data_IF_040562007845
#
_entry.id   IF_040562007845
#
_cell.length_a   1.000
_cell.length_b   1.000
_cell.length_c   1.000
_cell.angle_alpha   90.00
_cell.angle_beta   90.00
_cell.angle_gamma   90.00
#
_symmetry.space_group_name_H-M   'P 1'
#
loop_
_entity.id
_entity.type
_entity.pdbx_description
1 polymer ?
#
# COMPACT_ATOMS: atom_id res chain seq x y z
N UNK A 1 27.26 -29.31 28.37
CA UNK A 1 27.95 -28.08 28.11
C UNK A 1 28.19 -27.34 26.76
N UNK A 2 27.45 -27.78 25.77
CA UNK A 2 27.74 -26.96 24.38
C UNK A 2 26.57 -25.75 24.53
N UNK A 3 25.65 -25.83 25.08
CA UNK A 3 24.22 -25.15 25.06
C UNK A 3 24.45 -23.70 26.20
N UNK A 4 25.57 -24.16 26.92
CA UNK A 4 26.04 -22.98 28.08
C UNK A 4 26.69 -21.77 27.32
N UNK A 5 27.73 -22.16 26.59
CA UNK A 5 28.15 -21.40 25.67
C UNK A 5 27.71 -20.53 24.65
N UNK A 6 26.77 -21.37 24.15
CA UNK A 6 25.89 -20.40 23.29
C UNK A 6 25.04 -19.49 23.57
N UNK A 7 24.76 -19.64 25.25
CA UNK A 7 24.24 -18.39 25.89
C UNK A 7 24.81 -17.51 26.17
N UNK A 8 26.11 -17.31 26.87
CA UNK A 8 26.98 -16.99 26.83
C UNK A 8 27.42 -16.27 25.94
N UNK A 9 27.62 -16.97 24.58
CA UNK A 9 27.92 -15.93 23.50
C UNK A 9 27.24 -14.97 22.85
N UNK A 10 25.93 -15.30 23.33
CA UNK A 10 24.41 -14.81 22.74
C UNK A 10 24.29 -13.04 23.80
N UNK A 11 24.69 -13.49 25.24
CA UNK A 11 25.34 -12.36 26.17
C UNK A 11 25.85 -11.37 26.24
N UNK A 12 27.08 -12.18 25.28
CA UNK A 12 28.45 -11.13 25.29
C UNK A 12 28.11 -9.89 23.97
N UNK A 13 27.57 -10.89 22.73
CA UNK A 13 26.78 -9.72 21.65
C UNK A 13 25.70 -8.88 21.81
N UNK A 14 24.82 -9.10 23.14
CA UNK A 14 24.08 -7.91 23.73
C UNK A 14 24.66 -7.36 24.79
N UNK A 15 25.51 -7.43 25.41
CA UNK A 15 26.37 -6.31 25.61
C UNK A 15 27.07 -5.28 25.23
N UNK A 16 27.74 -5.84 24.26
CA UNK A 16 28.55 -4.93 23.17
C UNK A 16 27.86 -3.99 22.17
N UNK A 17 26.47 -4.34 21.83
CA UNK A 17 25.32 -4.04 21.15
C UNK A 17 25.29 -2.80 21.97
N UNK A 18 24.74 -2.99 23.38
CA UNK A 18 24.62 -1.89 24.53
C UNK A 18 25.14 -1.20 24.84
N UNK A 19 26.81 -1.27 24.80
CA UNK A 19 27.81 -0.57 25.04
C UNK A 19 27.74 1.07 23.54
N UNK A 20 27.63 0.66 22.58
CA UNK A 20 27.92 1.37 21.51
C UNK A 20 26.86 2.59 20.71
N UNK A 21 25.66 2.74 21.89
CA UNK A 21 24.59 3.43 21.52
C UNK A 21 24.80 4.58 22.60
N UNK A 22 25.21 6.29 22.41
CA UNK A 22 25.07 7.13 22.90
C UNK A 22 23.76 6.49 23.85
N UNK A 23 23.81 6.35 25.59
CA UNK A 23 22.49 6.93 26.07
C UNK A 23 22.59 7.74 27.74
N UNK A 24 23.46 8.73 26.92
CA UNK A 24 22.84 9.98 28.33
C UNK A 24 21.80 10.70 28.34
N UNK A 25 20.96 10.40 27.15
CA UNK A 25 19.57 10.98 27.51
C UNK A 25 18.63 9.89 28.46
N UNK A 26 18.97 8.54 28.37
CA UNK A 26 18.25 7.81 29.57
C UNK A 26 18.35 8.44 30.69
N UNK A 27 19.71 8.18 31.12
CA UNK A 27 20.15 8.43 32.76
C UNK A 27 20.16 9.77 32.89
N UNK A 28 19.67 10.82 32.31
CA UNK A 28 19.64 12.59 32.86
C UNK A 28 17.62 12.26 33.11
N UNK A 29 16.96 11.63 32.61
CA UNK A 29 15.82 11.64 32.37
C UNK A 29 15.50 10.91 34.32
N UNK A 30 15.85 9.88 34.07
CA UNK A 30 15.47 9.12 35.40
C UNK A 30 15.84 9.52 36.59
N UNK A 31 17.45 10.41 36.73
CA UNK A 31 17.78 11.67 37.58
C UNK A 31 16.90 12.72 37.91
N UNK A 32 16.27 13.06 36.97
CA UNK A 32 15.41 14.10 36.68
C UNK A 32 13.92 13.46 37.67
N UNK A 33 13.71 12.67 37.26
CA UNK A 33 12.32 11.94 38.00
C UNK A 33 12.27 11.60 39.54
N UNK A 34 14.03 11.17 39.44
CA UNK A 34 13.92 10.36 40.90
C UNK A 34 14.16 12.19 42.04
N UNK A 35 14.75 12.93 41.60
CA UNK A 35 14.39 14.30 42.18
C UNK A 35 13.33 15.27 42.29
N UNK A 36 12.31 14.93 40.87
CA UNK A 36 11.12 15.54 41.38
C UNK A 36 9.61 14.56 42.01
N UNK A 37 10.56 13.22 42.35
CA UNK A 37 9.64 12.14 43.64
C UNK A 37 10.20 12.94 44.77
N UNK A 38 11.58 13.09 45.19
CA UNK A 38 11.76 13.84 46.66
C UNK A 38 11.10 14.98 46.99
N UNK A 39 11.40 15.70 46.06
CA UNK A 39 10.30 17.28 46.20
C UNK A 39 9.30 16.84 46.19
N UNK A 40 8.26 16.17 45.19
CA UNK A 40 7.08 16.28 46.10
C UNK A 40 6.74 15.29 47.03
N UNK A 41 7.29 14.47 47.10
CA UNK A 41 7.00 13.52 48.98
C UNK A 41 7.75 14.83 50.19
N UNK A 42 8.74 15.57 49.99
CA UNK A 42 8.93 16.46 50.74
C UNK A 42 7.68 17.94 50.73
N UNK A 43 7.07 18.03 49.63
CA UNK A 43 6.00 19.20 49.72
C UNK A 43 4.54 18.52 50.58
N UNK A 44 4.36 16.95 50.31
CA UNK A 44 3.81 16.71 51.03
C UNK A 44 3.74 16.75 52.29
N UNK A 45 4.72 16.15 52.79
CA UNK A 45 5.06 16.14 54.46
C UNK A 45 4.91 17.58 54.57
N UNK A 46 5.16 18.28 54.05
CA UNK A 46 5.15 20.51 54.49
C UNK A 46 3.42 20.47 54.36
N UNK A 47 3.07 20.03 53.55
CA UNK A 47 1.45 20.16 53.76
C UNK A 47 0.39 19.24 54.68
N UNK A 48 0.98 18.00 55.01
CA UNK A 48 -0.12 17.25 56.28
C UNK A 48 0.89 18.21 57.59
N UNK A 49 2.17 18.53 57.79
CA UNK A 49 2.11 19.41 58.88
C UNK A 49 1.50 20.49 58.88
N UNK A 50 1.44 21.54 58.14
CA UNK A 50 0.58 22.58 58.39
C UNK A 50 -0.62 22.23 58.24
N UNK A 51 -1.61 21.70 57.95
CA UNK A 51 -3.42 21.33 58.36
C UNK A 51 -3.02 20.18 59.59
N UNK A 52 -2.23 20.44 60.17
CA UNK A 52 -2.30 19.55 61.39
C UNK A 52 -1.98 20.55 62.54
N UNK A 53 -1.09 21.73 61.83
CA UNK A 53 -0.94 22.88 62.80
C UNK A 53 -2.05 23.96 62.80
N UNK A 54 -2.79 23.80 61.29
CA UNK A 54 -4.18 24.70 61.36
C UNK A 54 -5.26 24.28 61.63
N UNK A 55 -5.40 22.74 61.80
CA UNK A 55 -6.31 21.85 62.67
C UNK A 55 -6.22 22.34 64.26
N UNK A 56 -4.97 22.10 64.49
CA UNK A 56 -4.72 22.63 66.04
C UNK A 56 -5.22 23.94 66.22
N UNK A 57 -4.88 24.93 65.76
CA UNK A 57 -5.10 26.35 66.18
C UNK A 57 -6.85 26.72 65.77
N UNK A 58 -7.74 25.62 64.88
CA UNK A 58 -9.10 26.05 64.68
C UNK A 58 -9.35 25.05 65.91
N UNK A 59 -9.16 24.28 66.10
CA UNK A 59 -9.86 23.17 67.48
C UNK A 59 -9.97 25.12 68.89
N UNK A 60 -8.92 25.29 69.33
CA UNK A 60 -8.81 26.36 69.99
C UNK A 60 -9.76 27.68 70.44
N UNK A 61 -9.76 27.98 68.40
CA UNK A 61 -10.75 28.97 68.36
C UNK A 61 -12.10 28.87 68.04
N UNK A 62 -12.58 27.48 67.77
CA UNK A 62 -13.65 27.23 67.67
C UNK A 62 -14.20 27.00 69.21
N UNK A 63 -13.20 26.70 70.56
CA UNK A 63 -13.71 26.75 71.97
C UNK A 63 -14.10 28.09 72.50
N UNK A 64 -13.59 29.25 71.50
CA UNK A 64 -13.59 30.66 72.06
C UNK A 64 -15.02 31.45 71.33
N UNK A 65 -15.64 30.59 70.46
CA UNK A 65 -16.76 30.95 69.88
C UNK A 65 -18.28 29.85 70.25
N UNK A 66 -18.17 29.86 71.35
CA UNK A 66 -19.76 29.33 72.16
C UNK A 66 -20.76 30.66 71.65
N UNK A 67 -21.88 30.61 71.88
CA UNK A 67 -22.40 31.07 70.32
C UNK A 67 -23.73 32.48 70.79
N UNK A 68 -22.71 33.12 69.68
CA UNK A 68 -24.26 34.54 69.88
C UNK A 68 -24.99 34.13 68.84
N UNK A 69 -26.02 33.38 69.49
CA UNK A 69 -27.24 33.38 68.41
C UNK A 69 -27.90 34.24 68.01
N UNK A 70 -27.18 35.33 66.86
CA UNK A 70 -27.46 36.14 66.42
C UNK A 70 -28.35 35.34 64.99
N UNK A 71 -29.17 34.33 64.70
CA UNK A 71 -29.36 34.28 63.37
C UNK A 71 -29.73 34.97 62.60
N UNK A 72 -28.36 35.06 61.59
CA UNK A 72 -28.78 36.20 60.73
C UNK A 72 -30.25 35.89 60.03
N UNK A 73 -30.71 36.81 59.19
CA UNK A 73 -32.57 36.87 58.75
C UNK A 73 -31.59 36.38 57.26
N UNK A 74 -31.63 34.70 57.07
CA UNK A 74 -30.58 34.56 55.49
C UNK A 74 -32.30 34.36 54.46
N UNK A 75 -32.30 35.17 53.20
CA UNK A 75 -33.21 34.89 52.42
C UNK A 75 -33.06 33.47 51.83
N UNK A 76 -33.81 33.03 51.03
CA UNK A 76 -33.74 31.71 50.44
C UNK A 76 -32.73 31.04 49.74
N UNK A 77 -31.76 32.19 49.05
CA UNK A 77 -30.46 31.92 48.85
C UNK A 77 -29.70 31.45 49.88
N UNK A 78 -29.20 31.98 51.14
CA UNK A 78 -28.57 31.70 51.91
C UNK A 78 -28.76 30.40 52.27
N UNK A 79 -30.39 30.38 52.61
CA UNK A 79 -30.54 28.34 53.50
C UNK A 79 -30.49 27.50 52.53
N UNK A 80 -30.32 27.73 50.99
CA UNK A 80 -30.15 26.40 50.03
C UNK A 80 -28.25 26.70 49.78
N UNK A 81 -27.68 27.81 50.19
CA UNK A 81 -26.08 27.47 50.16
C UNK A 81 -25.11 26.82 51.52
N UNK A 82 -26.42 27.00 52.49
CA UNK A 82 -26.04 26.82 54.17
C UNK A 82 -26.49 25.17 54.30
N UNK A 83 -27.35 24.77 53.52
CA UNK A 83 -28.34 23.51 53.26
C UNK A 83 -26.71 22.44 52.09
N UNK A 84 -26.49 23.42 50.90
CA UNK A 84 -25.36 22.99 50.35
C UNK A 84 -23.85 22.80 51.19
N UNK A 85 -23.96 23.40 51.80
CA UNK A 85 -22.46 23.34 52.56
C UNK A 85 -22.49 22.24 53.60
N UNK A 86 -23.61 22.23 53.86
CA UNK A 86 -24.05 21.02 55.57
C UNK A 86 -24.11 19.83 54.48
N UNK A 87 -24.77 19.35 53.29
CA UNK A 87 -24.50 18.17 52.59
C UNK A 87 -22.76 17.79 52.25
N UNK A 88 -22.42 18.58 51.97
CA UNK A 88 -20.82 18.79 51.30
C UNK A 88 -20.40 18.08 52.27
N UNK A 89 -19.86 18.79 53.63
CA UNK A 89 -19.56 18.82 54.74
C UNK A 89 -20.35 16.60 55.00
N UNK A 90 -20.99 16.58 54.97
CA UNK A 90 -21.63 15.39 55.26
C UNK A 90 -21.01 13.99 54.43
N UNK A 91 -20.71 14.58 52.99
CA UNK A 91 -20.22 13.66 52.18
C UNK A 91 -19.02 13.56 52.44
N UNK A 92 -17.99 14.93 52.51
CA UNK A 92 -16.35 14.27 52.65
C UNK A 92 -16.70 13.86 54.07
N UNK A 93 -17.02 13.93 54.98
CA UNK A 93 -16.76 13.06 56.12
C UNK A 93 -17.57 11.94 56.18
N UNK A 94 -18.40 11.59 54.99
CA UNK A 94 -18.52 9.89 54.73
C UNK A 94 -17.76 9.48 54.17
N UNK A 95 -17.02 10.09 53.26
CA UNK A 95 -15.53 9.78 52.00
C UNK A 95 -14.62 9.33 52.94
N UNK A 96 -14.39 10.11 54.00
CA UNK A 96 -13.34 10.16 55.05
C UNK A 96 -13.49 8.66 55.64
N UNK A 97 -14.65 8.60 56.40
CA UNK A 97 -15.29 7.86 57.26
C UNK A 97 -14.76 6.38 56.28
N UNK A 98 -15.46 6.44 54.82
CA UNK A 98 -14.60 4.97 54.08
C UNK A 98 -13.41 4.87 53.74
N UNK A 99 -12.62 6.10 54.29
CA UNK A 99 -10.90 5.60 53.95
C UNK A 99 -10.70 4.92 55.23
N UNK A 100 -11.37 5.74 56.68
CA UNK A 100 -10.63 5.71 57.73
C UNK A 100 -11.04 4.12 58.30
N UNK A 101 -11.96 3.63 57.94
CA UNK A 101 -13.33 2.81 59.11
C UNK A 101 -11.97 1.16 58.43
N UNK A 102 -11.52 0.77 57.74
CA UNK A 102 -10.91 -0.34 57.40
C UNK A 102 -9.55 -0.26 58.32
N UNK A 103 -8.71 0.96 59.06
CA UNK A 103 -7.86 0.83 59.84
C UNK A 103 -8.36 1.09 61.13
N UNK A 104 -9.88 1.59 61.40
CA UNK A 104 -10.42 1.25 62.75
C UNK A 104 -11.22 0.16 63.53
N UNK A 105 -11.30 -0.50 61.79
CA UNK A 105 -11.63 -1.95 61.90
C UNK A 105 -10.34 -3.14 62.34
N UNK A 106 -9.36 -2.49 62.18
CA UNK A 106 -8.38 -3.89 62.10
C UNK A 106 -7.76 -3.08 63.40
N UNK A 107 -7.70 -2.22 64.03
CA UNK A 107 -7.35 -1.67 65.23
C UNK A 107 -8.10 -1.96 66.38
N UNK A 108 -9.83 -2.35 66.37
CA UNK A 108 -10.71 -2.86 66.96
C UNK A 108 -10.19 -4.18 66.99
N UNK A 109 -10.15 -4.67 65.47
CA UNK A 109 -9.60 -6.54 65.54
C UNK A 109 -8.98 -6.64 66.34
N UNK A 110 -7.83 -6.23 66.33
CA UNK A 110 -6.31 -6.05 67.07
C UNK A 110 -6.61 -6.22 68.74
N UNK A 111 -7.03 -5.23 69.09
CA UNK A 111 -7.12 -5.46 70.87
C UNK A 111 -7.98 -5.79 71.01
N UNK A 112 -9.27 -6.91 70.46
CA UNK A 112 -10.14 -7.67 70.71
C UNK A 112 -9.57 -9.30 70.90
N UNK A 113 -8.56 -9.34 69.77
CA UNK A 113 -7.73 -10.75 69.75
C UNK A 113 -6.70 -10.58 70.67
N UNK A 114 -5.71 -9.81 71.03
CA UNK A 114 -4.63 -9.37 71.88
C UNK A 114 -5.63 -9.68 73.24
N UNK A 115 -6.54 -8.69 73.74
CA UNK A 115 -7.53 -9.67 75.25
C UNK A 115 -7.75 -10.89 74.99
N UNK A 116 -8.27 -11.68 73.88
CA UNK A 116 -8.90 -12.97 74.22
C UNK A 116 -8.06 -14.03 74.25
N UNK A 117 -6.70 -14.12 73.42
CA UNK A 117 -5.77 -14.76 72.88
C UNK A 117 -4.47 -14.59 73.59
N UNK A 118 -4.11 -13.38 73.77
CA UNK A 118 -2.79 -12.99 74.69
C UNK A 118 -1.90 -12.35 73.10
N UNK A 119 -0.83 -11.42 73.64
CA UNK A 119 -0.29 -11.33 72.26
C UNK A 119 0.52 -11.86 71.51
N UNK A 120 1.14 -12.87 71.65
CA UNK A 120 1.90 -13.82 71.27
C UNK A 120 0.89 -14.56 70.39
N UNK A 121 -0.33 -14.99 70.38
CA UNK A 121 -1.59 -15.86 69.77
C UNK A 121 -1.38 -14.99 68.61
N UNK A 122 -2.11 -13.50 68.67
CA UNK A 122 -2.53 -12.11 67.59
C UNK A 122 -1.43 -12.52 67.01
N UNK A 123 -0.06 -12.09 67.15
CA UNK A 123 1.06 -12.03 66.19
C UNK A 123 1.21 -13.39 65.39
N UNK A 124 1.28 -14.52 65.79
CA UNK A 124 1.38 -15.88 65.45
C UNK A 124 0.03 -15.64 64.26
N UNK A 125 -1.26 -15.54 64.54
CA UNK A 125 -2.14 -15.49 63.40
C UNK A 125 -1.97 -14.57 62.41
N UNK A 126 -1.92 -12.86 62.63
CA UNK A 126 -1.59 -11.90 62.13
C UNK A 126 -0.23 -12.51 60.84
N UNK A 127 0.59 -13.19 61.32
CA UNK A 127 1.78 -13.56 60.31
C UNK A 127 1.28 -14.42 59.13
N UNK A 128 0.42 -15.05 59.54
CA UNK A 128 -0.25 -16.22 58.81
C UNK A 128 -0.90 -15.15 57.90
N UNK A 129 -1.69 -14.75 58.56
CA UNK A 129 -3.27 -14.24 57.42
C UNK A 129 -1.98 -13.85 56.57
N UNK A 130 -1.26 -12.53 57.04
CA UNK A 130 -0.29 -11.47 56.04
C UNK A 130 0.51 -12.59 55.11
N UNK A 131 1.33 -13.45 55.43
CA UNK A 131 1.88 -14.72 54.78
C UNK A 131 0.89 -14.63 53.74
N UNK A 132 -0.62 -15.37 54.39
CA UNK A 132 -1.33 -16.02 53.07
C UNK A 132 -1.64 -14.99 51.89
N UNK A 133 -1.62 -13.75 52.52
CA UNK A 133 -2.22 -12.55 52.04
C UNK A 133 -1.20 -11.75 50.42
N UNK A 134 0.09 -12.19 51.09
CA UNK A 134 1.19 -11.62 50.15
C UNK A 134 1.43 -12.98 49.35
N UNK A 135 1.65 -14.58 49.75
CA UNK A 135 1.20 -15.18 48.86
C UNK A 135 0.08 -15.27 47.01
N UNK A 136 -0.93 -14.80 47.68
CA UNK A 136 -2.61 -14.64 46.96
C UNK A 136 -1.99 -12.96 45.94
N UNK A 137 -1.37 -11.91 46.66
CA UNK A 137 -0.85 -10.96 46.07
C UNK A 137 -0.04 -11.38 44.97
N UNK A 138 1.30 -11.76 45.55
CA UNK A 138 2.59 -12.74 44.77
C UNK A 138 1.95 -13.39 43.28
N UNK A 139 0.77 -14.42 43.64
CA UNK A 139 0.06 -15.30 42.57
C UNK A 139 -0.19 -14.00 41.64
N UNK A 140 -1.37 -13.73 42.22
CA UNK A 140 -2.43 -13.19 41.15
C UNK A 140 -1.50 -12.08 40.49
N UNK A 141 -0.14 -10.99 41.00
CA UNK A 141 0.13 -10.00 40.38
C UNK A 141 1.21 -10.83 39.21
N UNK A 142 2.23 -11.85 39.51
CA UNK A 142 2.24 -12.76 38.15
C UNK A 142 1.72 -13.39 37.24
N UNK A 143 0.40 -13.83 37.52
CA UNK A 143 -0.48 -14.17 36.70
C UNK A 143 -0.64 -13.21 35.34
N UNK A 144 -1.41 -11.98 36.49
CA UNK A 144 -1.43 -10.83 35.65
C UNK A 144 -0.31 -10.43 34.39
N UNK A 145 0.89 -10.06 35.21
CA UNK A 145 1.96 -9.91 34.39
C UNK A 145 2.44 -10.55 33.66
N UNK A 146 1.98 -12.06 33.88
CA UNK A 146 2.62 -12.93 32.54
C UNK A 146 1.39 -13.02 31.61
N UNK A 147 -0.12 -12.93 31.66
CA UNK A 147 -1.22 -12.52 30.67
C UNK A 147 -0.48 -10.92 30.19
N UNK A 148 -0.18 -9.82 30.86
CA UNK A 148 0.06 -8.71 29.92
C UNK A 148 1.79 -9.56 28.95
N UNK A 149 2.47 -9.54 29.43
CA UNK A 149 3.45 -10.18 28.19
C UNK A 149 3.51 -10.94 27.18
N UNK A 150 2.30 -11.99 27.65
CA UNK A 150 1.48 -12.36 26.36
C UNK A 150 0.83 -11.73 25.10
N UNK A 151 0.19 -10.68 25.68
CA UNK A 151 -0.40 -9.64 24.88
C UNK A 151 1.18 -8.48 24.29
N UNK A 152 1.47 -8.45 25.27
CA UNK A 152 3.12 -7.72 24.25
C UNK A 152 3.67 -8.91 22.95
N UNK A 153 4.04 -9.85 23.71
CA UNK A 153 4.46 -10.79 22.60
C UNK A 153 3.48 -11.08 21.16
N UNK A 154 1.70 -10.96 21.42
CA UNK A 154 1.15 -10.97 20.21
C UNK A 154 1.15 -9.38 19.70
N UNK A 155 1.32 -8.55 19.92
CA UNK A 155 1.36 -7.43 19.53
C UNK A 155 2.98 -7.28 18.15
N UNK A 156 4.07 -7.88 19.48
CA UNK A 156 5.22 -7.68 18.66
C UNK A 156 4.80 -8.90 17.22
N UNK A 157 4.18 -9.89 17.21
CA UNK A 157 3.96 -10.77 15.69
C UNK A 157 3.01 -10.04 14.98
N UNK A 158 1.95 -9.55 15.71
CA UNK A 158 1.10 -8.17 14.63
C UNK A 158 1.71 -7.49 13.75
N UNK A 159 2.88 -6.75 14.77
CA UNK A 159 3.80 -5.79 13.91
C UNK A 159 4.85 -6.43 12.76
N UNK A 160 5.44 -7.52 13.36
CA UNK A 160 6.39 -8.30 12.78
C UNK A 160 5.69 -8.81 10.95
N UNK A 161 4.33 -9.51 11.27
CA UNK A 161 3.47 -9.83 10.21
C UNK A 161 3.02 -8.21 9.19
N UNK A 162 2.30 -7.37 10.03
CA UNK A 162 1.81 -5.63 9.30
C UNK A 162 3.01 -5.45 8.78
N UNK A 163 4.82 -5.18 9.19
CA UNK A 163 5.87 -4.92 8.65
C UNK A 163 6.65 -5.63 7.38
N UNK A 164 6.21 -7.08 7.60
CA UNK A 164 6.02 -7.95 6.20
C UNK A 164 5.18 -8.03 5.28
N UNK A 165 4.36 -7.57 5.25
CA UNK A 165 2.86 -7.09 4.80
C UNK A 165 3.36 -5.99 3.72
N UNK A 166 4.29 -4.64 4.40
CA UNK A 166 5.00 -3.78 3.90
C UNK A 166 5.83 -3.89 2.55
N UNK A 167 6.74 -5.00 2.83
CA UNK A 167 8.09 -5.33 2.41
C UNK A 167 7.18 -5.88 0.73
N UNK A 168 6.51 -6.89 0.94
CA UNK A 168 5.37 -7.69 -0.11
C UNK A 168 4.40 -6.59 -1.05
N UNK A 169 4.53 -5.20 0.02
CA UNK A 169 3.36 -4.47 -1.14
C UNK A 169 4.47 -3.62 -1.91
N UNK A 170 5.45 -3.22 -0.98
CA UNK A 170 6.58 -2.39 -2.11
C UNK A 170 7.05 -3.36 -3.18
N UNK A 171 7.36 -4.72 -3.24
CA UNK A 171 7.90 -5.45 -4.25
C UNK A 171 6.61 -5.62 -5.22
N UNK A 172 5.42 -5.29 -4.87
CA UNK A 172 4.23 -5.86 -5.95
C UNK A 172 4.60 -4.41 -6.52
N UNK A 173 4.46 -3.31 -6.01
CA UNK A 173 4.22 -2.04 -6.46
C UNK A 173 5.41 -1.71 -7.31
N UNK A 174 6.51 -2.66 -7.21
CA UNK A 174 8.06 -2.47 -8.41
C UNK A 174 7.74 -3.19 -9.39
N UNK A 175 7.23 -4.28 -9.10
CA UNK A 175 6.61 -4.97 -10.45
C UNK A 175 5.65 -4.53 -11.19
N UNK A 176 4.43 -4.14 -10.48
CA UNK A 176 3.45 -3.30 -11.43
C UNK A 176 4.01 -2.21 -12.48
N UNK A 177 4.93 -1.28 -11.36
CA UNK A 177 5.91 -0.37 -12.26
C UNK A 177 6.56 -0.87 -13.60
N UNK A 178 7.10 -1.85 -13.46
CA UNK A 178 7.97 -2.29 -14.37
C UNK A 178 7.07 -3.22 -15.44
N UNK A 179 5.63 -3.50 -14.96
CA UNK A 179 5.44 -4.05 -16.05
C UNK A 179 4.31 -2.70 -17.25
N UNK A 180 4.00 -1.93 -16.54
CA UNK A 180 3.51 -0.42 -16.80
C UNK A 180 4.30 -0.14 -17.83
N UNK A 181 6.01 0.09 -17.52
CA UNK A 181 6.54 0.61 -18.26
C UNK A 181 6.96 -0.14 -19.37
N UNK A 182 6.81 -1.02 -19.30
CA UNK A 182 7.18 -2.35 -20.37
C UNK A 182 5.78 -2.51 -21.62
N UNK A 183 4.46 -2.30 -21.03
CA UNK A 183 2.94 -2.11 -21.76
C UNK A 183 3.37 -0.55 -22.35
N UNK A 184 3.70 0.27 -21.93
CA UNK A 184 3.59 1.73 -22.64
C UNK A 184 5.13 1.33 -23.81
N UNK A 185 5.75 1.00 -23.46
CA UNK A 185 6.74 0.86 -24.86
C UNK A 185 6.64 -0.38 -25.73
N UNK A 186 6.15 -1.32 -25.57
CA UNK A 186 5.40 -2.29 -26.28
C UNK A 186 3.66 -1.27 -27.36
N UNK A 187 3.09 -0.56 -26.65
CA UNK A 187 2.59 0.45 -27.16
C UNK A 187 3.10 1.50 -27.78
N UNK A 188 3.95 1.69 -27.64
CA UNK A 188 4.50 2.86 -28.64
C UNK A 188 5.82 2.10 -29.73
N UNK A 189 5.71 1.08 -30.25
CA UNK A 189 6.29 -0.01 -30.89
C UNK A 189 4.81 -0.13 -31.50
N UNK A 190 3.83 -0.54 -31.38
CA UNK A 190 2.89 -0.99 -32.30
C UNK A 190 2.03 0.23 -32.88
N UNK A 191 1.97 1.86 -32.23
CA UNK A 191 2.02 2.61 -33.01
C UNK A 191 2.42 3.25 -33.86
N UNK A 192 3.52 3.08 -33.58
CA UNK A 192 4.63 3.69 -34.98
C UNK A 192 4.80 2.61 -35.70
N UNK A 193 4.95 0.98 -35.72
CA UNK A 193 4.31 0.13 -36.57
C UNK A 193 3.26 0.14 -37.55
N UNK A 194 2.28 0.52 -36.34
CA UNK A 194 0.62 0.63 -37.34
C UNK A 194 1.47 1.84 -38.08
N UNK A 195 1.23 3.40 -37.43
CA UNK A 195 1.71 4.39 -38.25
C UNK A 195 2.67 4.11 -39.79
N UNK A 196 3.75 3.45 -39.78
CA UNK A 196 4.28 3.05 -40.44
C UNK A 196 3.54 2.36 -42.24
N UNK A 197 3.30 1.62 -41.61
CA UNK A 197 2.40 0.33 -42.20
C UNK A 197 0.87 1.43 -42.27
N UNK A 198 0.64 2.11 -42.02
CA UNK A 198 -0.52 3.28 -42.89
C UNK A 198 0.05 4.24 -44.01
N UNK A 199 1.41 4.73 -43.51
CA UNK A 199 2.04 5.53 -44.79
C UNK A 199 2.30 4.49 -45.94
N UNK A 200 2.67 3.32 -45.73
CA UNK A 200 3.10 2.63 -46.73
C UNK A 200 2.05 2.42 -47.73
N UNK A 201 0.82 1.17 -46.63
CA UNK A 201 -0.81 1.48 -47.49
C UNK A 201 -0.86 2.87 -48.35
N UNK A 202 -0.81 3.80 -47.95
CA UNK A 202 -1.32 5.31 -48.18
C UNK A 202 -0.13 5.31 -50.11
N UNK A 203 0.89 5.08 -49.58
CA UNK A 203 2.30 5.48 -51.13
C UNK A 203 1.82 4.07 -51.83
N UNK A 204 1.61 2.85 -51.27
CA UNK A 204 0.95 1.82 -52.62
C UNK A 204 -0.40 2.07 -52.93
N UNK A 205 -1.63 2.53 -52.97
CA UNK A 205 -2.64 2.88 -52.96
C UNK A 205 -2.37 4.53 -54.21
N UNK A 206 -1.79 5.47 -53.77
CA UNK A 206 -1.50 6.97 -54.38
C UNK A 206 -0.90 6.12 -56.05
N UNK A 207 0.05 5.18 -55.52
CA UNK A 207 1.00 4.58 -57.15
C UNK A 207 -0.19 3.52 -58.01
N UNK A 208 -1.23 2.85 -57.26
CA UNK A 208 -1.75 2.06 -57.81
C UNK A 208 -3.10 2.80 -58.93
N UNK A 209 -3.13 4.08 -57.93
CA UNK A 209 -4.00 5.28 -58.39
C UNK A 209 -3.44 6.03 -59.82
N UNK A 210 -2.22 6.56 -59.64
CA UNK A 210 -1.70 7.20 -60.45
C UNK A 210 -1.37 6.24 -62.09
N UNK A 211 -1.35 4.73 -61.47
CA UNK A 211 -1.03 3.96 -62.59
C UNK A 211 -2.29 3.56 -63.49
N UNK A 212 -3.81 3.50 -63.15
CA UNK A 212 -4.43 3.53 -63.38
C UNK A 212 -5.09 4.89 -63.98
N UNK A 213 -4.68 6.24 -63.22
CA UNK A 213 -4.81 7.05 -64.70
C UNK A 213 -3.63 6.58 -65.76
N UNK A 214 -2.54 6.64 -65.83
CA UNK A 214 -1.79 6.68 -66.95
C UNK A 214 -2.12 5.72 -67.78
N UNK A 215 -2.62 4.64 -67.32
CA UNK A 215 -3.67 3.55 -68.39
C UNK A 215 -4.46 4.14 -69.03
N UNK A 216 -5.33 4.86 -68.31
CA UNK A 216 -6.62 5.56 -68.70
C UNK A 216 -5.45 6.78 -69.89
N UNK A 217 -5.10 7.17 -69.76
CA UNK A 217 -4.66 8.34 -70.93
C UNK A 217 -4.17 7.56 -71.40
N UNK A 218 -3.12 6.55 -71.74
CA UNK A 218 -2.58 5.56 -72.88
C UNK A 218 -3.63 4.85 -74.02
N UNK A 219 -4.21 4.30 -72.94
CA UNK A 219 -6.13 3.96 -73.77
C UNK A 219 -6.53 5.08 -74.77
N UNK A 220 -7.06 6.10 -74.49
CA UNK A 220 -7.39 7.29 -75.01
C UNK A 220 -6.47 7.51 -76.14
N UNK A 221 -5.54 7.87 -75.79
CA UNK A 221 -4.60 8.15 -77.31
C UNK A 221 -4.49 7.05 -78.43
N UNK A 222 -3.92 6.15 -77.62
CA UNK A 222 -3.98 4.94 -78.79
C UNK A 222 -5.37 4.68 -79.40
N UNK A 223 -6.61 4.76 -78.59
CA UNK A 223 -7.96 4.80 -79.68
C UNK A 223 -8.02 6.12 -80.97
N UNK A 224 -7.48 7.07 -80.21
CA UNK A 224 -6.86 8.41 -81.24
C UNK A 224 -6.20 8.09 -82.26
N UNK A 225 -5.05 7.29 -81.80
CA UNK A 225 -4.13 7.08 -83.00
C UNK A 225 -4.64 6.30 -83.99
N UNK A 226 -5.70 4.96 -84.15
CA UNK A 226 -6.21 4.35 -84.80
C UNK A 226 -7.56 5.40 -85.35
N UNK A 227 -7.95 5.97 -84.64
CA UNK A 227 -9.08 6.71 -85.81
C UNK A 227 -8.32 7.51 -86.80
N UNK A 228 -7.06 8.30 -86.47
CA UNK A 228 -6.07 8.92 -87.61
C UNK A 228 -5.75 8.25 -88.22
N UNK A 229 -5.46 7.09 -87.86
CA UNK A 229 -4.89 6.27 -89.00
C UNK A 229 -5.57 5.43 -89.80
N UNK A 230 -6.68 5.43 -89.29
CA UNK A 230 -8.33 4.65 -90.23
C UNK A 230 -8.53 6.14 -91.60
N UNK A 231 -8.47 7.71 -90.91
CA UNK A 231 -9.02 8.24 -91.15
C UNK A 231 -7.52 8.42 -92.69
N UNK A 232 -6.44 8.71 -92.45
CA UNK A 232 -5.08 8.80 -93.22
C UNK A 232 -5.40 7.89 -94.06
N UNK A 233 -5.79 6.53 -93.97
CA UNK A 233 -5.31 5.24 -94.54
C UNK A 233 -6.69 5.59 -95.59
N UNK A 234 -7.88 6.30 -95.40
CA UNK A 234 -9.20 6.55 -96.70
C UNK A 234 -8.47 8.11 -97.89
N UNK A 235 -7.82 9.70 -96.71
CA UNK A 235 -7.74 10.27 -97.08
C UNK A 235 -6.50 10.57 -98.21
N UNK A 236 -5.49 9.44 -97.70
CA UNK A 236 -4.37 9.70 -98.77
C UNK A 236 -3.68 8.56 -99.55
N UNK A 237 -3.72 9.21 -100.82
CA UNK A 237 -3.24 8.50 -101.89
C UNK A 237 -1.91 7.31 -101.79
N UNK A 238 -2.01 5.93 -101.24
CA UNK A 238 -1.29 5.36 -101.09
C UNK A 238 -0.48 4.33 -102.18
N UNK A 239 0.27 3.83 -102.03
CA UNK A 239 0.77 2.69 -103.04
C UNK A 239 0.08 1.59 -102.96
N UNK A 240 0.27 0.84 -101.14
CA UNK A 240 -0.14 -0.19 -100.41
C UNK A 240 -1.85 -0.59 -101.11
N UNK A 241 -1.69 -2.24 -101.39
CA UNK A 241 -3.03 -2.55 -101.92
C UNK A 241 -4.18 -2.58 -100.90
N UNK A 242 -5.15 -2.58 -101.50
CA UNK A 242 -6.32 -2.55 -100.25
C UNK A 242 -6.32 -3.38 -99.38
N UNK A 243 -5.90 -4.80 -99.63
CA UNK A 243 -5.99 -6.10 -98.77
C UNK A 243 -4.41 -6.25 -97.55
N UNK A 244 -3.49 -5.04 -97.50
CA UNK A 244 -2.33 -4.79 -97.23
C UNK A 244 -2.85 -4.09 -95.89
N UNK A 245 -3.46 -2.90 -96.34
CA UNK A 245 -4.33 -1.94 -95.66
C UNK A 245 -5.03 -2.62 -94.77
N UNK A 246 -5.92 -3.57 -95.00
CA UNK A 246 -6.97 -4.34 -94.27
C UNK A 246 -6.37 -5.08 -92.96
N UNK A 247 -4.81 -5.82 -93.48
CA UNK A 247 -4.04 -6.30 -92.92
C UNK A 247 -3.73 -5.65 -91.60
N UNK A 248 -3.03 -4.65 -92.10
CA UNK A 248 -2.03 -3.63 -91.06
C UNK A 248 -3.36 -2.82 -89.81
N UNK A 249 -4.57 -2.41 -90.30
CA UNK A 249 -5.83 -2.32 -90.00
C UNK A 249 -5.88 -3.39 -88.97
N UNK A 250 -6.25 -4.27 -88.85
CA UNK A 250 -6.67 -5.88 -88.48
C UNK A 250 -5.75 -5.92 -87.23
N UNK A 251 -4.26 -5.81 -87.54
CA UNK A 251 -3.71 -6.20 -86.73
C UNK A 251 -2.65 -5.02 -85.62
N UNK A 252 -3.21 -3.87 -85.87
CA UNK A 252 -3.51 -2.70 -85.38
C UNK A 252 -4.73 -2.71 -84.08
N UNK A 253 -5.90 -3.17 -84.60
CA UNK A 253 -6.82 -3.82 -83.95
C UNK A 253 -6.53 -4.37 -82.78
N UNK A 254 -6.03 -5.66 -83.27
CA UNK A 254 -5.22 -6.69 -82.45
C UNK A 254 -4.35 -6.77 -81.22
N UNK A 255 -3.34 -5.63 -81.78
CA UNK A 255 -2.56 -5.58 -80.98
C UNK A 255 -2.56 -5.27 -79.21
N UNK A 256 -3.84 -4.59 -78.38
CA UNK A 256 -3.90 -3.89 -77.47
C UNK A 256 -3.68 -5.76 -76.98
N UNK A 257 -4.36 -6.51 -77.10
CA UNK A 257 -4.58 -8.28 -76.26
C UNK A 257 -3.74 -8.66 -76.38
N UNK A 258 -2.52 -8.76 -77.71
CA UNK A 258 -0.99 -9.45 -77.86
C UNK A 258 -0.46 -8.87 -76.80
N UNK A 259 -0.22 -7.48 -76.93
CA UNK A 259 0.68 -6.98 -76.06
C UNK A 259 0.20 -7.26 -74.17
N UNK A 260 -0.82 -7.38 -74.52
CA UNK A 260 -0.93 -7.49 -72.65
C UNK A 260 -0.58 -8.84 -71.99
N UNK A 261 -0.73 -9.77 -72.91
CA UNK A 261 -0.07 -11.24 -72.98
C UNK A 261 0.94 -11.28 -72.62
N UNK A 262 2.21 -10.35 -73.70
CA UNK A 262 3.19 -10.62 -73.76
C UNK A 262 3.81 -9.54 -72.27
N UNK A 263 3.10 -8.73 -72.40
CA UNK A 263 3.58 -8.17 -70.91
C UNK A 263 3.57 -8.83 -69.65
N UNK A 264 2.12 -9.82 -69.27
CA UNK A 264 1.87 -10.22 -67.98
C UNK A 264 2.72 -11.72 -68.30
N UNK A 265 3.14 -11.98 -69.58
CA UNK A 265 3.84 -13.46 -69.62
C UNK A 265 5.88 -12.82 -69.31
N UNK A 266 6.05 -11.80 -69.45
CA UNK A 266 7.21 -11.31 -69.48
C UNK A 266 7.86 -10.86 -68.17
N UNK A 267 6.56 -10.03 -67.37
CA UNK A 267 6.61 -9.61 -65.61
C UNK A 267 6.57 -11.14 -65.26
N UNK A 268 5.57 -11.88 -65.32
CA UNK A 268 5.88 -13.45 -65.04
C UNK A 268 7.24 -14.07 -64.76
N UNK A 269 7.63 -14.25 -66.34
CA UNK A 269 9.23 -14.34 -66.70
C UNK A 269 10.10 -13.70 -65.68
N UNK A 270 10.60 -12.19 -65.85
CA UNK A 270 11.15 -11.84 -64.83
C UNK A 270 10.86 -12.36 -63.61
N UNK A 271 9.77 -12.31 -63.01
CA UNK A 271 9.55 -12.60 -61.69
C UNK A 271 10.24 -14.02 -61.09
N UNK A 272 10.01 -15.10 -61.63
CA UNK A 272 10.43 -16.65 -61.79
C UNK A 272 11.72 -16.78 -61.70
N UNK A 273 12.73 -15.70 -62.74
CA UNK A 273 13.71 -15.69 -62.89
C UNK A 273 14.32 -14.92 -61.81
N UNK A 274 14.05 -13.87 -60.85
CA UNK A 274 14.38 -12.63 -59.73
C UNK A 274 13.99 -13.90 -58.36
N UNK A 275 12.97 -15.04 -58.48
CA UNK A 275 12.71 -15.53 -57.55
C UNK A 275 13.77 -16.51 -57.58
N UNK A 276 14.51 -16.98 -58.59
CA UNK A 276 15.96 -18.06 -58.25
C UNK A 276 17.17 -17.11 -57.50
N UNK A 277 17.11 -16.26 -57.35
CA UNK A 277 18.35 -15.32 -56.90
C UNK A 277 17.98 -15.51 -55.22
N UNK A 278 19.58 -15.78 -54.49
CA UNK A 278 19.36 -16.06 -52.96
C UNK A 278 18.39 -14.27 -52.67
N UNK A 279 17.70 -15.14 -51.50
CA UNK A 279 16.80 -13.12 -51.11
C UNK A 279 18.47 -13.17 -50.17
N UNK A 280 18.72 -11.26 -50.19
CA UNK A 280 19.31 -11.11 -49.76
C UNK A 280 18.57 -9.40 -49.38
N UNK A 281 19.60 -8.68 -48.70
CA UNK A 281 18.95 -7.41 -47.90
C UNK A 281 18.30 -6.29 -49.34
N UNK A 282 18.96 -7.01 -50.11
CA UNK A 282 18.81 -5.77 -51.57
C UNK A 282 18.26 -6.47 -52.41
N UNK A 283 17.50 -7.42 -52.81
CA UNK A 283 16.28 -8.24 -53.27
C UNK A 283 14.51 -8.06 -52.52
N UNK A 284 15.29 -7.26 -50.97
CA UNK A 284 13.57 -7.13 -50.81
C UNK A 284 12.82 -5.83 -51.51
N UNK A 285 14.40 -4.83 -51.72
CA UNK A 285 13.62 -3.79 -52.52
C UNK A 285 12.65 -3.58 -53.97
N UNK A 286 12.86 -5.18 -54.66
CA UNK A 286 12.44 -5.53 -55.90
C UNK A 286 11.39 -6.28 -55.68
N UNK A 287 10.48 -6.40 -54.58
CA UNK A 287 9.41 -7.40 -54.62
C UNK A 287 9.40 -8.33 -54.36
N UNK A 288 10.39 -9.22 -54.26
CA UNK A 288 10.65 -10.80 -54.32
C UNK A 288 10.55 -10.77 -52.71
N UNK A 289 9.36 -11.15 -51.87
CA UNK A 289 9.41 -11.33 -50.52
C UNK A 289 8.49 -12.88 -50.77
N UNK A 290 9.36 -13.87 -50.34
CA UNK A 290 8.59 -14.92 -50.17
C UNK A 290 7.86 -14.73 -48.22
N UNK A 291 6.74 -14.93 -48.07
CA UNK A 291 6.65 -14.73 -46.75
C UNK A 291 7.27 -15.34 -45.99
N UNK A 292 8.03 -15.28 -44.95
CA UNK A 292 9.47 -16.02 -43.95
C UNK A 292 8.14 -17.29 -43.92
N UNK A 293 8.49 -18.11 -43.96
CA UNK A 293 7.48 -19.53 -43.17
C UNK A 293 7.99 -19.72 -41.77
N UNK A 294 9.23 -18.94 -41.32
CA UNK A 294 9.35 -18.67 -40.24
C UNK A 294 8.86 -16.90 -39.40
N UNK A 295 8.34 -16.70 -40.15
CA UNK A 295 7.22 -15.50 -39.82
C UNK A 295 6.24 -16.10 -39.64
N UNK A 296 6.28 -17.29 -38.69
CA UNK A 296 5.07 -16.80 -37.46
C UNK A 296 5.30 -15.72 -37.04
N UNK A 297 4.20 -14.76 -37.50
CA UNK A 297 4.33 -13.63 -36.19
C UNK A 297 4.15 -14.44 -34.99
N UNK A 298 5.61 -13.90 -34.38
CA UNK A 298 5.35 -14.05 -32.57
C UNK A 298 4.27 -13.33 -32.52
N UNK A 299 3.03 -13.74 -32.44
CA UNK A 299 2.36 -13.35 -31.95
C UNK A 299 2.83 -14.42 -30.64
N UNK A 300 3.73 -14.50 -29.94
CA UNK A 300 4.41 -14.35 -28.49
C UNK A 300 3.09 -14.08 -27.99
N UNK A 301 2.51 -15.51 -27.47
CA UNK A 301 0.92 -15.58 -27.07
C UNK A 301 0.66 -14.88 -26.66
N UNK A 302 -0.36 -13.90 -27.47
CA UNK A 302 -1.17 -12.34 -26.64
C UNK A 302 -0.50 -12.06 -25.16
N UNK A 303 0.05 -11.73 -24.82
CA UNK A 303 0.67 -11.87 -23.32
C UNK A 303 -0.42 -11.87 -22.46
N UNK A 304 -0.54 -13.20 -22.44
CA UNK A 304 -1.83 -13.64 -21.58
C UNK A 304 -0.87 -13.01 -19.99
N UNK A 305 -0.55 -12.31 -19.70
CA UNK A 305 -0.42 -11.71 -18.14
C UNK A 305 -2.04 -12.21 -17.33
N UNK A 306 -1.43 -13.45 -17.34
CA UNK A 306 -1.96 -14.15 -15.97
C UNK A 306 -1.78 -13.50 -14.91
N UNK A 307 -2.43 -12.31 -14.92
CA UNK A 307 -2.22 -11.52 -12.95
C UNK A 307 -1.86 -12.79 -12.58
N UNK A 308 -0.38 -12.75 -11.65
CA UNK A 308 -0.74 -14.00 -11.17
C UNK A 308 -1.35 -14.15 -9.78
N UNK A 309 -2.18 -15.18 -10.03
CA UNK A 309 -3.21 -15.52 -9.24
C UNK A 309 -2.98 -14.66 -7.59
N UNK A 310 -3.54 -13.90 -7.06
CA UNK A 310 -3.27 -12.89 -5.97
C UNK A 310 -3.60 -14.18 -4.71
N UNK A 311 -3.09 -14.89 -4.30
CA UNK A 311 -3.33 -15.87 -3.05
C UNK A 311 -3.21 -14.82 -2.14
N UNK A 312 -3.73 -13.99 -1.73
CA UNK A 312 -4.52 -13.35 -0.84
C UNK A 312 -5.20 -14.40 -0.21
N UNK A 313 -4.37 -14.96 1.14
CA UNK A 313 -5.33 -15.81 2.07
C UNK A 313 -5.79 -14.49 2.73
N UNK A 314 -6.80 -13.31 2.60
CA UNK A 314 -7.41 -12.87 3.26
C UNK A 314 -7.75 -13.33 4.65
N UNK A 315 -7.14 -13.15 6.29
CA UNK A 315 -7.07 -13.57 6.79
C UNK A 315 -8.10 -12.59 7.55
N UNK A 316 -9.13 -13.04 7.46
CA UNK A 316 -10.46 -12.43 7.65
C UNK A 316 -9.96 -11.33 9.20
N UNK A 317 -9.67 -10.22 9.29
CA UNK A 317 -10.04 -9.61 10.18
C UNK A 317 -10.79 -8.56 10.55
N UNK A 318 -11.81 -9.10 10.49
CA UNK A 318 -13.61 -8.62 10.54
C UNK A 318 -13.88 -9.10 11.86
N UNK A 319 -13.36 -9.80 12.46
CA UNK A 319 -14.12 -10.27 14.03
C UNK A 319 -13.28 -9.92 15.37
N UNK A 320 -12.18 -9.37 15.56
CA UNK A 320 -11.56 -9.33 16.28
C UNK A 320 -11.77 -7.97 16.76
N UNK A 321 -12.10 -6.58 15.81
CA UNK A 321 -12.30 -5.21 16.56
C UNK A 321 -13.69 -4.88 17.12
N UNK A 322 -14.73 -5.85 17.36
CA UNK A 322 -16.27 -5.82 17.92
C UNK A 322 -16.01 -5.57 19.36
N UNK A 323 -14.77 -6.39 19.84
CA UNK A 323 -14.93 -6.82 21.21
C UNK A 323 -13.72 -5.54 22.60
N UNK A 324 -14.37 -4.90 21.56
CA UNK A 324 -13.10 -3.46 22.41
C UNK A 324 -13.88 -2.10 22.40
N UNK A 325 -14.75 -2.38 21.61
CA UNK A 325 -15.86 -0.70 21.50
C UNK A 325 -17.24 -1.21 22.85
#
# INVERSE_FOLDING_TARGET
MSHFAAIEAQMEKERAYSRNKNTPICMNNVKNLMSNQKKALAESKRREYNRNRIHASNNDVQSMLAPVKSQPICGTACKREKKISELKQVYDNKKENVITAPVQLDEARKNYLEYTNGEQKYIATRSIELRREATNWSKNTLSKWNKEIGKIDTMIDTYDDAFNGLEKLDEYYHRISKSNNALEREYGLEVSTNSTNDRKAFYEMQGTEDLQWWYSLMKWTYILLIIVFITASFLTPTTYSWKQRGIVLSLLLIYPFIISFFAVSSFAGIHGLLSMLPYNTYTRALGVSFPDPNAKVKIGPSPRYKVPPVNVELKDFGSELEEVI
#
